data_IF_585639232736
#
_entry.id   IF_585639232736
#
_cell.length_a   1.000
_cell.length_b   1.000
_cell.length_c   1.000
_cell.angle_alpha   90.00
_cell.angle_beta   90.00
_cell.angle_gamma   90.00
#
_symmetry.space_group_name_H-M   'P 1'
#
loop_
_entity.id
_entity.type
_entity.pdbx_description
1 polymer ?
#
# COMPACT_ATOMS: atom_id res chain seq x y z
N UNK A 1 -43.92 -21.64 42.31
CA UNK A 1 -42.99 -21.47 40.36
C UNK A 1 -43.33 -20.34 39.97
N UNK A 2 -42.41 -18.95 40.44
CA UNK A 2 -42.49 -17.61 40.11
C UNK A 2 -40.65 -17.46 39.60
N UNK A 3 -39.79 -18.11 40.35
CA UNK A 3 -38.13 -17.78 40.75
C UNK A 3 -37.26 -18.36 39.24
N UNK A 4 -37.94 -19.67 38.49
CA UNK A 4 -37.03 -19.84 37.21
C UNK A 4 -37.23 -19.25 36.12
N UNK A 5 -38.43 -17.88 36.31
CA UNK A 5 -38.37 -17.15 34.78
C UNK A 5 -38.01 -16.16 35.37
N UNK A 6 -37.27 -15.42 35.85
CA UNK A 6 -36.26 -14.53 36.19
C UNK A 6 -34.84 -14.74 35.63
N UNK A 7 -34.45 -15.47 36.29
CA UNK A 7 -33.02 -15.49 36.07
C UNK A 7 -32.84 -16.15 33.87
N UNK A 8 -33.65 -16.43 33.81
CA UNK A 8 -33.68 -16.46 32.10
C UNK A 8 -34.00 -15.18 31.48
N UNK A 9 -34.60 -14.09 32.15
CA UNK A 9 -34.78 -13.17 31.71
C UNK A 9 -33.31 -12.10 31.56
N UNK A 10 -32.37 -12.33 32.69
CA UNK A 10 -31.29 -11.93 33.12
C UNK A 10 -30.23 -12.20 32.03
N UNK A 11 -30.48 -13.63 32.06
CA UNK A 11 -28.77 -14.43 30.96
C UNK A 11 -29.26 -14.04 29.99
N UNK A 12 -30.54 -13.98 29.60
CA UNK A 12 -30.65 -13.44 27.39
C UNK A 12 -30.48 -12.13 27.54
N UNK A 13 -30.10 -11.01 28.70
CA UNK A 13 -29.86 -9.68 28.21
C UNK A 13 -28.18 -9.73 28.73
N UNK A 14 -27.85 -10.79 28.93
CA UNK A 14 -26.17 -10.20 29.69
C UNK A 14 -25.76 -10.44 28.18
N UNK A 15 -26.20 -11.24 27.44
CA UNK A 15 -25.57 -12.06 26.40
C UNK A 15 -26.07 -11.19 25.18
N UNK A 16 -26.46 -10.80 25.02
CA UNK A 16 -27.27 -9.52 23.74
C UNK A 16 -26.23 -8.39 24.17
N UNK A 17 -25.75 -8.05 25.24
CA UNK A 17 -24.52 -6.98 25.43
C UNK A 17 -23.40 -7.42 24.98
N UNK A 18 -22.90 -8.91 24.88
CA UNK A 18 -21.60 -9.34 24.29
C UNK A 18 -21.45 -9.32 23.10
N UNK A 19 -22.50 -9.21 22.20
CA UNK A 19 -22.10 -9.32 20.75
C UNK A 19 -21.96 -7.81 20.05
N UNK A 20 -22.21 -6.51 20.95
CA UNK A 20 -21.76 -5.27 20.42
C UNK A 20 -20.17 -5.23 20.26
N UNK A 21 -19.31 -5.85 20.60
CA UNK A 21 -17.85 -5.43 21.39
C UNK A 21 -17.65 -5.58 19.87
N UNK A 22 -17.68 -6.41 19.10
CA UNK A 22 -16.85 -6.81 17.97
C UNK A 22 -17.14 -5.07 17.27
N UNK A 23 -16.37 -4.77 18.08
CA UNK A 23 -15.96 -3.34 16.64
C UNK A 23 -14.79 -4.32 15.74
N UNK A 24 -14.85 -4.89 14.62
CA UNK A 24 -14.14 -4.66 13.65
C UNK A 24 -13.69 -3.20 13.33
N UNK A 25 -12.61 -3.11 13.44
CA UNK A 25 -11.20 -2.17 13.03
C UNK A 25 -11.03 -3.15 12.03
N UNK A 26 -11.65 -2.70 11.04
CA UNK A 26 -11.22 -3.03 9.25
C UNK A 26 -9.90 -1.79 9.67
N UNK A 27 -8.87 -2.58 9.46
CA UNK A 27 -8.05 -1.90 9.19
C UNK A 27 -8.06 -1.75 7.81
N UNK A 28 -8.41 -0.49 7.10
CA UNK A 28 -8.03 -0.02 5.65
C UNK A 28 -6.73 0.01 5.26
N UNK A 29 -6.06 -1.15 4.77
CA UNK A 29 -4.99 -1.18 4.21
C UNK A 29 -5.10 -0.66 2.90
N UNK A 30 -4.01 0.25 2.49
CA UNK A 30 -3.97 0.98 1.21
C UNK A 30 -4.06 -0.19 -0.38
N UNK A 31 -4.69 0.06 -1.01
CA UNK A 31 -4.92 -1.22 -2.18
C UNK A 31 -3.56 -0.45 -3.21
N UNK A 32 -2.71 -1.65 -3.50
CA UNK A 32 -1.37 -1.37 -3.88
C UNK A 32 -1.20 -1.53 -5.35
N UNK A 33 -2.49 -1.83 -6.07
CA UNK A 33 -3.18 -1.88 -6.93
C UNK A 33 -3.04 -0.36 -7.91
N UNK A 34 -3.81 0.74 -7.13
CA UNK A 34 -4.53 1.48 -7.01
C UNK A 34 -2.79 2.89 -7.05
N UNK A 35 -2.25 2.49 -5.45
CA UNK A 35 -0.60 2.93 -5.44
C UNK A 35 -0.40 2.83 -6.86
N UNK A 36 0.00 1.53 -6.91
CA UNK A 36 1.10 1.58 -8.71
C UNK A 36 1.20 2.40 -9.80
N UNK A 37 -0.62 2.05 -10.05
CA UNK A 37 -0.72 3.03 -10.98
C UNK A 37 -0.95 4.39 -10.78
N UNK A 38 -1.29 5.29 -9.50
CA UNK A 38 -0.98 6.59 -9.32
C UNK A 38 0.82 6.47 -9.42
N UNK A 39 1.30 5.76 -9.26
CA UNK A 39 2.97 5.91 -9.19
C UNK A 39 3.28 5.95 -10.98
N UNK A 40 3.09 5.22 -11.31
CA UNK A 40 2.93 5.46 -13.18
C UNK A 40 2.37 6.67 -13.67
N UNK A 41 1.56 7.01 -13.17
CA UNK A 41 1.28 8.92 -13.50
C UNK A 41 2.46 9.43 -13.08
N UNK A 42 2.89 9.60 -11.94
CA UNK A 42 3.60 10.42 -11.50
C UNK A 42 5.00 10.47 -11.90
N UNK A 43 5.33 9.44 -12.51
CA UNK A 43 6.96 8.67 -13.07
C UNK A 43 6.83 9.23 -14.32
N UNK A 44 5.69 8.98 -15.46
CA UNK A 44 5.64 9.52 -16.20
C UNK A 44 5.84 10.80 -16.61
N UNK A 45 4.93 12.04 -15.55
CA UNK A 45 4.99 13.11 -15.65
C UNK A 45 5.80 14.21 -15.53
N UNK A 46 6.95 13.58 -14.53
CA UNK A 46 7.94 13.71 -13.72
C UNK A 46 9.06 13.11 -15.19
N UNK A 47 8.88 12.60 -15.81
CA UNK A 47 9.91 11.98 -16.81
C UNK A 47 11.38 11.03 -16.11
N UNK A 48 10.79 10.65 -15.11
CA UNK A 48 11.73 9.77 -14.47
C UNK A 48 12.50 8.63 -15.10
N UNK A 49 12.06 7.93 -15.98
CA UNK A 49 12.18 6.85 -16.89
C UNK A 49 11.80 6.76 -18.59
N UNK A 50 12.42 6.28 -19.22
CA UNK A 50 11.90 6.14 -20.63
C UNK A 50 11.38 4.95 -21.11
N UNK A 51 11.70 3.81 -20.22
CA UNK A 51 10.67 2.28 -19.78
C UNK A 51 9.14 2.78 -19.92
N UNK A 52 8.38 1.72 -20.71
CA UNK A 52 6.97 1.94 -20.81
C UNK A 52 6.36 1.30 -19.16
N UNK A 53 5.01 1.53 -18.98
CA UNK A 53 4.49 1.86 -18.05
C UNK A 53 4.28 0.09 -17.77
N UNK A 54 4.39 -0.70 -18.84
CA UNK A 54 3.78 -2.16 -18.71
C UNK A 54 5.75 -2.94 -18.22
N UNK A 55 6.85 -2.39 -18.88
CA UNK A 55 8.01 -2.74 -18.40
C UNK A 55 8.37 -2.43 -17.16
N UNK A 56 7.44 -1.45 -15.95
CA UNK A 56 7.37 -1.52 -14.86
C UNK A 56 7.36 -2.21 -13.73
N UNK A 57 7.90 -2.93 -12.34
CA UNK A 57 7.37 -3.06 -11.55
C UNK A 57 7.75 -2.37 -10.45
N UNK A 58 6.85 -2.85 -9.11
CA UNK A 58 6.83 -2.18 -7.85
C UNK A 58 7.36 -3.11 -7.02
N UNK A 59 8.40 -3.10 -6.23
CA UNK A 59 8.67 -3.84 -5.20
C UNK A 59 8.07 -2.90 -3.56
N UNK A 60 7.16 -3.46 -2.89
CA UNK A 60 7.07 -2.82 -1.65
C UNK A 60 7.91 -3.11 -0.58
N UNK A 61 8.68 -2.32 0.36
CA UNK A 61 9.63 -3.05 1.13
C UNK A 61 9.00 -2.72 2.60
N UNK A 62 8.34 -1.56 2.78
CA UNK A 62 8.24 -0.76 4.25
C UNK A 62 6.96 0.00 4.18
N UNK A 63 5.78 -0.48 5.06
CA UNK A 63 5.12 1.02 5.46
C UNK A 63 4.65 1.25 6.82
N UNK A 64 4.75 2.34 6.82
CA UNK A 64 4.29 3.00 8.58
C UNK A 64 3.28 3.73 8.22
N UNK A 65 2.60 4.67 9.52
CA UNK A 65 1.63 5.42 10.02
C UNK A 65 1.60 6.41 8.62
N UNK A 66 2.74 6.64 8.36
CA UNK A 66 2.60 8.43 7.42
C UNK A 66 3.04 7.57 6.07
N UNK A 67 3.70 7.33 5.45
CA UNK A 67 4.07 6.56 4.59
C UNK A 67 4.45 5.17 3.55
N UNK A 68 4.46 4.96 2.64
CA UNK A 68 4.82 3.58 1.93
C UNK A 68 5.84 3.91 1.04
N UNK A 69 7.27 2.65 1.02
CA UNK A 69 8.09 2.96 0.80
C UNK A 69 8.43 1.66 -0.19
N UNK A 70 8.59 1.85 -1.53
CA UNK A 70 9.16 0.78 -2.35
C UNK A 70 10.00 1.35 -3.76
N UNK A 71 10.64 0.12 -4.39
CA UNK A 71 10.84 0.61 -4.90
C UNK A 71 10.26 0.48 -6.62
N UNK A 72 11.10 1.10 -7.37
CA UNK A 72 10.64 0.69 -9.08
C UNK A 72 11.75 0.17 -9.74
N UNK A 73 11.70 -0.81 -10.80
CA UNK A 73 12.39 -2.03 -11.14
C UNK A 73 11.90 -2.15 -12.59
N UNK A 74 12.84 -2.54 -13.49
CA UNK A 74 12.65 -2.80 -14.24
C UNK A 74 11.58 -4.35 -14.73
N UNK A 75 10.50 -4.83 -15.00
CA UNK A 75 10.05 -5.87 -15.72
C UNK A 75 10.39 -6.44 -17.42
N UNK A 76 10.78 -7.48 -17.11
CA UNK A 76 11.47 -8.17 -18.42
C UNK A 76 10.85 -8.75 -19.07
N UNK A 77 9.62 -9.40 -18.01
CA UNK A 77 8.53 -10.48 -18.32
C UNK A 77 7.47 -10.00 -19.30
N UNK A 78 7.20 -9.75 -19.94
CA UNK A 78 6.56 -8.54 -21.08
C UNK A 78 7.62 -8.51 -22.31
N UNK A 79 7.39 -9.46 -23.28
CA UNK A 79 8.70 -9.97 -24.46
C UNK A 79 8.62 -8.41 -25.04
N UNK A 80 7.87 -7.17 -25.06
CA UNK A 80 8.01 -5.88 -25.38
C UNK A 80 9.00 -5.23 -24.88
N UNK A 81 9.41 -5.71 -23.69
CA UNK A 81 10.00 -5.07 -22.36
C UNK A 81 11.89 -5.07 -22.94
N UNK A 82 11.96 -6.38 -23.74
CA UNK A 82 13.66 -6.98 -23.59
C UNK A 82 13.70 -7.24 -22.50
N UNK A 83 15.22 -7.92 -22.33
CA UNK A 83 16.02 -8.18 -21.11
C UNK A 83 15.89 -9.95 -21.14
N UNK A 84 16.26 -10.18 -19.99
CA UNK A 84 16.26 -11.37 -19.03
C UNK A 84 15.57 -11.31 -18.30
N UNK A 85 14.18 -12.13 -18.77
CA UNK A 85 12.80 -12.12 -17.85
C UNK A 85 12.98 -12.32 -15.96
N UNK A 86 14.05 -13.07 -16.03
CA UNK A 86 14.47 -13.20 -14.27
C UNK A 86 15.28 -12.14 -13.94
N UNK A 87 15.70 -11.34 -14.31
CA UNK A 87 16.05 -9.89 -13.99
C UNK A 87 15.52 -9.06 -14.28
N UNK A 88 15.59 -8.26 -12.95
CA UNK A 88 14.34 -7.33 -12.51
C UNK A 88 15.96 -6.03 -12.04
N UNK A 89 16.19 -5.35 -12.71
CA UNK A 89 16.93 -4.19 -11.96
C UNK A 89 16.38 -3.05 -11.49
N UNK A 90 16.89 -2.43 -10.09
CA UNK A 90 16.25 -1.70 -9.37
C UNK A 90 16.52 -0.12 -9.94
N UNK A 91 15.75 0.58 -10.46
CA UNK A 91 15.89 1.85 -11.32
C UNK A 91 15.79 3.22 -10.32
N UNK A 92 14.84 3.34 -9.17
CA UNK A 92 15.31 4.24 -8.04
C UNK A 92 14.10 4.02 -6.92
N UNK A 93 14.53 4.35 -5.78
CA UNK A 93 13.38 4.15 -4.59
C UNK A 93 12.37 5.30 -4.41
N UNK A 94 11.29 5.34 -3.80
CA UNK A 94 10.02 5.96 -4.14
C UNK A 94 9.35 5.77 -2.52
N UNK A 95 8.73 6.99 -2.20
CA UNK A 95 7.79 6.88 -1.19
C UNK A 95 6.82 7.62 -1.32
N UNK A 96 5.59 7.23 -0.90
CA UNK A 96 4.05 7.84 -0.70
C UNK A 96 3.45 8.27 0.41
N UNK A 97 3.11 9.74 0.52
CA UNK A 97 2.72 10.41 1.97
C UNK A 97 1.05 9.97 1.93
N UNK A 98 0.73 9.25 2.71
CA UNK A 98 -0.89 8.39 2.79
C UNK A 98 -1.75 9.71 3.19
N UNK A 99 -1.15 10.72 3.78
CA UNK A 99 -1.95 12.18 4.55
C UNK A 99 -2.60 12.99 3.15
N UNK A 100 -1.29 13.39 2.09
CA UNK A 100 -1.78 14.34 1.50
C UNK A 100 -1.67 13.86 -0.08
N UNK A 101 -1.22 12.25 -0.16
CA UNK A 101 -1.16 12.07 -1.96
C UNK A 101 0.06 12.49 -2.48
N UNK A 102 1.54 12.61 -1.69
CA UNK A 102 2.33 13.18 -2.37
C UNK A 102 3.48 11.66 -2.41
N UNK A 103 4.08 12.22 -3.50
CA UNK A 103 4.83 10.99 -4.04
C UNK A 103 6.46 11.91 -3.58
N UNK A 104 7.29 11.28 -3.76
CA UNK A 104 8.59 11.50 -3.36
C UNK A 104 9.28 10.54 -4.24
N UNK A 105 10.90 10.95 -4.46
CA UNK A 105 12.00 9.91 -5.20
C UNK A 105 13.10 9.98 -4.36
N UNK A 106 13.32 9.03 -3.99
CA UNK A 106 15.22 9.20 -3.32
C UNK A 106 16.11 9.98 -3.80
N UNK A 107 17.13 10.91 -3.70
CA UNK A 107 18.01 11.18 -3.95
C UNK A 107 20.02 10.37 -4.16
N UNK A 108 19.71 9.92 -5.64
CA UNK A 108 20.69 9.10 -5.96
C UNK A 108 22.06 9.27 -5.32
N UNK A 109 22.28 10.70 -5.00
CA UNK A 109 23.77 11.40 -4.11
C UNK A 109 23.67 11.23 -2.83
N UNK A 110 22.46 11.48 -2.23
CA UNK A 110 22.56 11.51 -0.62
C UNK A 110 21.02 10.48 -0.40
N UNK A 111 21.57 8.82 -0.48
CA UNK A 111 20.85 7.73 -0.03
C UNK A 111 19.92 8.14 1.43
N UNK A 112 18.52 8.04 1.67
CA UNK A 112 17.48 8.47 2.82
C UNK A 112 17.35 9.92 2.24
N UNK A 113 17.37 10.62 1.56
CA UNK A 113 17.22 11.95 1.31
C UNK A 113 16.07 12.05 0.24
N UNK A 114 14.66 12.45 0.23
CA UNK A 114 14.06 12.35 -0.87
C UNK A 114 12.93 13.94 -1.02
N UNK A 115 13.17 13.92 -2.27
CA UNK A 115 12.74 15.08 -3.22
C UNK A 115 10.91 14.87 -3.68
N UNK A 116 10.32 15.78 -3.38
CA UNK A 116 9.09 15.65 -3.66
C UNK A 116 8.46 15.65 -5.07
N UNK A 117 7.84 15.48 -5.42
CA UNK A 117 7.41 15.00 -6.95
C UNK A 117 6.32 16.04 -7.41
N UNK A 118 6.62 16.93 -8.30
CA UNK A 118 5.51 17.67 -8.85
C UNK A 118 4.39 17.47 -9.13
#
# INVERSE_FOLDING_TARGET
>A
MIYMNMINRFLFSFLLLLFFVFSFSVQAGMDMDNLSELALKKIKGNSLTTLRPECLSFEYQKENERYVFFSVRENNAPAICGGDADVSIKLFDMKYEKKNGYFFIEDDMNPGSYQRLN
#
